data_IF_039555344087
#
_entry.id   IF_039555344087
#
_cell.length_a   1.000
_cell.length_b   1.000
_cell.length_c   1.000
_cell.angle_alpha   90.00
_cell.angle_beta   90.00
_cell.angle_gamma   90.00
#
_symmetry.space_group_name_H-M   'P 1'
#
loop_
_entity.id
_entity.type
_entity.pdbx_description
1 polymer ?
#
# COMPACT_ATOMS: atom_id res chain seq x y z
N UNK A 1 8.79 -64.46 26.43
CA UNK A 1 8.52 -64.73 27.58
C UNK A 1 8.00 -62.91 28.16
N UNK A 2 7.11 -62.56 28.36
CA UNK A 2 6.65 -61.73 29.43
C UNK A 2 7.28 -60.57 29.73
N UNK A 3 6.93 -59.61 28.99
CA UNK A 3 6.37 -58.22 29.12
C UNK A 3 7.13 -57.36 30.52
N UNK A 4 7.27 -55.66 29.70
CA UNK A 4 5.75 -54.69 30.70
C UNK A 4 6.25 -54.25 31.27
N UNK A 5 6.19 -52.47 31.88
CA UNK A 5 6.07 -51.57 31.37
C UNK A 5 6.60 -50.29 32.54
N UNK A 6 6.40 -49.29 31.67
CA UNK A 6 6.29 -47.63 32.08
C UNK A 6 7.35 -47.15 32.57
N UNK A 7 7.57 -45.71 31.82
CA UNK A 7 7.14 -44.90 31.44
C UNK A 7 7.84 -43.98 30.64
N UNK A 8 7.55 -42.86 29.48
CA UNK A 8 7.78 -41.86 28.90
C UNK A 8 8.10 -40.64 29.50
N UNK A 9 9.37 -40.14 29.24
CA UNK A 9 9.42 -38.58 29.18
C UNK A 9 10.44 -37.70 28.45
N UNK A 10 10.10 -37.87 26.83
CA UNK A 10 11.14 -37.19 25.85
C UNK A 10 11.35 -35.78 25.89
N UNK A 11 12.21 -35.15 25.82
CA UNK A 11 12.31 -33.99 24.50
C UNK A 11 13.59 -33.07 24.61
N UNK A 12 15.02 -33.82 24.01
CA UNK A 12 15.27 -33.46 22.79
C UNK A 12 15.13 -31.97 22.29
N UNK A 13 16.36 -30.91 22.81
CA UNK A 13 16.13 -29.72 21.90
C UNK A 13 17.35 -30.60 20.97
N UNK A 14 17.41 -30.35 19.70
CA UNK A 14 18.27 -30.74 18.31
C UNK A 14 18.71 -29.44 18.00
N UNK A 15 20.21 -28.69 17.99
CA UNK A 15 20.64 -27.90 16.90
C UNK A 15 20.47 -27.18 16.05
N UNK A 16 20.40 -25.84 16.04
CA UNK A 16 20.63 -25.44 14.64
C UNK A 16 22.10 -24.75 14.40
N UNK A 17 23.00 -25.62 13.16
CA UNK A 17 23.92 -25.32 12.94
C UNK A 17 24.09 -24.15 12.13
N UNK A 18 24.51 -22.95 11.93
CA UNK A 18 25.19 -22.37 11.27
C UNK A 18 26.81 -22.12 11.24
N UNK A 19 27.70 -21.88 10.86
CA UNK A 19 28.81 -21.50 10.77
C UNK A 19 29.03 -20.51 10.12
N UNK A 20 29.61 -19.41 10.68
CA UNK A 20 30.36 -18.12 10.54
C UNK A 20 31.58 -18.40 10.92
N UNK A 21 33.09 -18.15 9.64
CA UNK A 21 33.94 -17.63 9.56
C UNK A 21 34.19 -16.83 10.18
N UNK A 22 34.87 -16.40 11.16
CA UNK A 22 35.77 -14.99 12.08
C UNK A 22 37.05 -15.31 11.93
N UNK A 23 37.93 -14.18 11.68
CA UNK A 23 39.46 -14.24 11.50
C UNK A 23 39.58 -13.89 12.65
N UNK A 24 41.00 -13.97 12.97
CA UNK A 24 41.51 -14.03 14.23
C UNK A 24 42.65 -12.58 14.49
N UNK A 25 41.97 -11.82 15.05
CA UNK A 25 42.84 -10.87 15.88
C UNK A 25 42.85 -11.15 16.93
N UNK A 26 44.27 -11.14 18.02
CA UNK A 26 44.24 -11.09 19.38
C UNK A 26 44.10 -10.10 19.89
N UNK A 27 43.31 -9.74 21.10
CA UNK A 27 43.73 -9.18 22.55
C UNK A 27 43.04 -9.44 23.68
N UNK A 28 43.53 -10.33 24.62
CA UNK A 28 43.88 -10.34 25.63
C UNK A 28 42.62 -9.68 26.47
N UNK A 29 41.67 -10.50 27.15
CA UNK A 29 40.74 -10.53 28.47
C UNK A 29 40.86 -11.81 29.12
N UNK A 30 41.37 -11.95 30.53
CA UNK A 30 42.18 -12.82 31.42
C UNK A 30 40.43 -13.03 32.11
N UNK A 31 39.98 -14.24 32.27
CA UNK A 31 39.57 -15.07 33.13
C UNK A 31 39.85 -15.16 34.22
N UNK A 32 39.13 -14.37 35.48
CA UNK A 32 39.29 -14.72 36.34
C UNK A 32 37.46 -15.54 36.97
N UNK A 33 37.81 -16.58 38.10
CA UNK A 33 36.49 -17.39 38.03
C UNK A 33 35.59 -16.65 39.87
N UNK A 34 34.94 -16.42 39.51
CA UNK A 34 34.03 -15.54 40.94
C UNK A 34 31.95 -15.60 40.77
N UNK A 35 31.71 -16.37 40.75
CA UNK A 35 30.06 -16.62 41.00
C UNK A 35 30.11 -15.27 42.30
N UNK A 36 29.09 -14.27 42.34
CA UNK A 36 28.14 -14.06 43.24
C UNK A 36 26.89 -12.92 42.49
N UNK A 37 25.94 -14.01 43.09
CA UNK A 37 24.61 -13.13 42.43
C UNK A 37 23.99 -11.76 43.55
N UNK A 38 23.54 -10.58 42.80
CA UNK A 38 22.99 -9.61 43.32
C UNK A 38 21.46 -10.12 43.23
N UNK A 39 20.86 -10.13 44.28
CA UNK A 39 19.55 -9.57 44.67
C UNK A 39 18.43 -8.95 43.78
N UNK A 40 17.16 -9.32 44.52
CA UNK A 40 15.91 -9.06 44.35
C UNK A 40 15.97 -7.14 43.42
N UNK A 41 15.45 -6.44 42.74
CA UNK A 41 15.27 -5.76 42.01
C UNK A 41 13.65 -5.86 41.85
N UNK A 42 12.87 -5.22 42.66
CA UNK A 42 11.45 -4.95 42.97
C UNK A 42 11.19 -4.13 41.38
N UNK A 43 10.49 -4.65 40.64
CA UNK A 43 10.07 -4.00 38.85
C UNK A 43 8.60 -3.37 39.59
N UNK A 44 8.49 -1.82 40.17
CA UNK A 44 7.49 -1.07 39.91
C UNK A 44 6.64 -1.39 38.47
N UNK A 45 5.70 -2.24 38.59
CA UNK A 45 5.04 -2.23 37.51
C UNK A 45 3.66 -0.54 37.83
N UNK A 46 4.42 -0.09 36.85
CA UNK A 46 3.47 1.08 36.65
C UNK A 46 2.50 0.88 35.78
N UNK A 47 1.25 0.72 36.40
CA UNK A 47 -0.17 0.37 35.43
C UNK A 47 -0.46 2.01 34.53
N UNK A 48 -0.06 2.24 33.19
CA UNK A 48 -0.28 3.06 32.48
C UNK A 48 -1.21 2.45 31.64
N UNK A 49 -2.44 3.34 32.24
CA UNK A 49 -3.89 3.30 31.88
C UNK A 49 -4.17 3.93 30.56
N UNK A 50 -3.15 3.42 29.70
CA UNK A 50 -3.33 3.99 28.10
C UNK A 50 -4.04 3.45 27.52
N UNK A 51 -5.53 4.28 27.72
CA UNK A 51 -6.93 3.82 26.46
C UNK A 51 -6.50 4.57 25.85
N UNK A 52 -5.96 4.06 24.64
CA UNK A 52 -5.57 4.92 23.34
C UNK A 52 -7.36 4.01 22.70
N UNK A 53 -7.80 5.16 22.40
CA UNK A 53 -9.10 5.65 21.68
C UNK A 53 -8.50 5.36 20.28
N UNK A 54 -8.34 4.42 19.74
CA UNK A 54 -8.44 4.04 17.96
C UNK A 54 -9.11 5.14 17.35
N UNK A 55 -8.52 5.72 16.68
CA UNK A 55 -8.92 6.72 15.74
C UNK A 55 -9.56 5.76 14.43
N UNK A 56 -10.80 5.88 14.30
CA UNK A 56 -11.85 5.16 13.43
C UNK A 56 -11.00 5.30 12.10
N UNK A 57 -10.45 4.49 11.35
CA UNK A 57 -10.01 4.01 10.00
C UNK A 57 -10.60 5.50 9.41
N UNK A 58 -9.63 6.14 8.82
CA UNK A 58 -10.73 7.31 7.89
C UNK A 58 -11.11 6.98 6.87
N UNK A 59 -11.44 5.89 6.17
CA UNK A 59 -12.36 5.31 5.21
C UNK A 59 -13.38 4.71 5.50
N UNK A 60 -13.62 4.16 6.69
CA UNK A 60 -15.05 3.67 7.32
C UNK A 60 -15.37 4.94 7.91
N UNK A 61 -15.34 5.98 7.42
CA UNK A 61 -16.42 7.32 7.82
C UNK A 61 -17.23 7.97 7.07
N UNK A 62 -16.68 7.12 5.59
CA UNK A 62 -17.13 8.09 4.34
C UNK A 62 -18.23 7.25 4.09
N UNK A 63 -19.33 7.87 3.54
CA UNK A 63 -20.50 7.23 3.27
C UNK A 63 -20.56 7.11 1.52
N UNK A 64 -19.68 5.61 1.27
CA UNK A 64 -19.62 4.94 0.27
C UNK A 64 -21.35 5.33 -0.90
N UNK A 65 -22.25 5.06 -0.58
CA UNK A 65 -23.59 5.35 -1.19
C UNK A 65 -23.86 6.88 -1.84
N UNK A 66 -23.14 7.40 -1.68
CA UNK A 66 -23.22 8.65 -2.00
C UNK A 66 -21.61 9.36 -2.56
N UNK A 67 -20.44 8.43 -2.14
CA UNK A 67 -19.02 8.76 -3.19
C UNK A 67 -19.15 8.66 -4.49
N UNK A 68 -18.49 9.82 -5.17
CA UNK A 68 -18.57 10.16 -6.48
C UNK A 68 -17.12 10.35 -7.14
N UNK A 69 -17.40 10.00 -8.37
CA UNK A 69 -16.07 9.90 -8.71
C UNK A 69 -15.45 11.41 -8.85
N UNK A 70 -13.80 11.66 -8.45
CA UNK A 70 -13.45 12.72 -7.92
C UNK A 70 -12.05 12.41 -6.97
N UNK A 71 -11.01 13.25 -6.81
CA UNK A 71 -9.75 12.76 -6.12
C UNK A 71 -10.35 13.95 -4.22
N UNK A 72 -9.94 13.26 -3.64
CA UNK A 72 -10.47 13.49 -2.25
C UNK A 72 -9.22 13.60 -1.76
N UNK A 73 -9.12 14.52 -0.84
CA UNK A 73 -7.56 14.47 -0.04
C UNK A 73 -8.02 14.15 1.56
N UNK A 74 -7.36 13.58 2.38
CA UNK A 74 -7.17 12.75 3.65
C UNK A 74 -5.23 13.60 4.16
N UNK A 75 -4.95 13.32 5.62
CA UNK A 75 -4.21 13.35 6.29
C UNK A 75 -3.71 12.53 6.99
N UNK A 76 -2.80 11.50 6.77
CA UNK A 76 -2.33 10.60 7.90
C UNK A 76 -1.29 10.60 8.39
N UNK A 77 -0.70 10.89 9.14
CA UNK A 77 1.15 10.47 10.10
C UNK A 77 1.89 11.69 9.07
N UNK A 78 1.25 12.51 8.66
CA UNK A 78 1.88 14.05 8.13
C UNK A 78 2.75 13.67 6.38
N UNK A 79 1.72 12.23 6.28
CA UNK A 79 1.95 12.42 4.04
C UNK A 79 0.16 12.67 4.08
N UNK A 80 0.43 13.09 3.00
CA UNK A 80 -0.90 13.45 2.43
C UNK A 80 -1.52 12.31 1.67
N UNK A 81 -2.96 11.98 1.45
CA UNK A 81 -3.31 11.13 0.86
C UNK A 81 -4.36 11.41 0.20
N UNK A 82 -4.53 11.29 -1.24
CA UNK A 82 -5.39 11.21 -2.26
C UNK A 82 -6.22 9.95 -2.55
N UNK A 83 -7.61 9.79 -2.67
CA UNK A 83 -8.23 9.20 -2.71
C UNK A 83 -8.63 9.50 -4.14
N UNK A 84 -8.07 8.91 -5.29
CA UNK A 84 -8.50 8.90 -7.28
C UNK A 84 -9.66 7.95 -7.39
N UNK A 85 -10.85 8.20 -7.01
CA UNK A 85 -11.81 7.70 -7.09
C UNK A 85 -12.63 7.78 -8.53
N UNK A 86 -12.00 6.38 -9.33
CA UNK A 86 -12.44 6.46 -10.85
C UNK A 86 -14.18 5.93 -11.07
N UNK A 87 -14.65 5.17 -9.77
CA UNK A 87 -16.19 5.02 -10.00
C UNK A 87 -16.92 5.27 -8.88
N UNK A 88 -17.84 5.77 -8.77
CA UNK A 88 -18.80 5.75 -7.94
C UNK A 88 -19.14 4.43 -7.05
N UNK A 89 -18.88 4.15 -5.86
CA UNK A 89 -19.06 3.12 -5.33
C UNK A 89 -20.29 2.10 -5.41
N UNK A 90 -21.14 2.87 -5.48
CA UNK A 90 -22.77 2.34 -5.22
C UNK A 90 -23.43 2.24 -6.76
N UNK A 91 -23.06 3.01 -7.65
CA UNK A 91 -23.28 2.52 -8.99
C UNK A 91 -22.30 1.44 -9.36
N UNK A 92 -21.32 1.53 -9.14
CA UNK A 92 -19.87 0.37 -9.64
C UNK A 92 -20.85 -1.23 -9.14
N UNK A 93 -21.28 -1.32 -7.85
CA UNK A 93 -22.12 -2.47 -7.27
C UNK A 93 -23.13 -2.80 -8.01
N UNK A 94 -23.61 -2.07 -8.27
CA UNK A 94 -25.20 -2.21 -8.96
C UNK A 94 -25.29 -2.35 -10.75
N UNK A 95 -24.50 -1.55 -10.86
CA UNK A 95 -24.10 -1.78 -12.72
C UNK A 95 -23.37 -3.03 -12.93
N UNK A 96 -22.31 -3.56 -11.88
CA UNK A 96 -21.03 -4.12 -12.28
C UNK A 96 -19.89 -3.58 -13.27
N UNK A 97 -19.62 -2.23 -12.59
CA UNK A 97 -18.57 -1.76 -13.09
C UNK A 97 -17.71 -1.29 -12.34
N UNK A 98 -16.64 -2.50 -12.29
CA UNK A 98 -15.63 -1.79 -11.46
C UNK A 98 -13.99 -2.37 -12.43
N UNK A 99 -13.03 -1.71 -11.81
CA UNK A 99 -11.59 -2.27 -12.36
C UNK A 99 -11.54 -3.84 -12.54
N UNK A 100 -11.12 -4.27 -13.82
CA UNK A 100 -10.62 -5.66 -13.82
C UNK A 100 -8.78 -5.50 -13.14
N UNK A 101 -8.47 -6.07 -12.26
CA UNK A 101 -7.30 -6.09 -11.46
C UNK A 101 -6.17 -6.55 -12.36
N UNK A 102 -6.35 -6.55 -13.25
CA UNK A 102 -4.91 -6.71 -14.86
C UNK A 102 -5.50 -5.34 -15.02
N UNK A 103 -6.22 -4.78 -15.13
CA UNK A 103 -6.35 -3.00 -15.88
C UNK A 103 -6.18 -2.49 -14.63
N UNK A 104 -6.10 -2.72 -13.15
CA UNK A 104 -5.81 -1.71 -12.01
C UNK A 104 -4.08 -2.05 -12.03
N UNK A 105 -3.47 -3.26 -12.27
CA UNK A 105 -2.22 -3.42 -12.66
C UNK A 105 -1.49 -2.75 -13.44
N UNK A 106 -2.21 -2.95 -14.40
CA UNK A 106 -1.48 -1.84 -15.87
C UNK A 106 -1.62 -0.75 -15.97
N UNK A 107 -2.89 -0.27 -14.80
CA UNK A 107 -2.63 1.49 -14.69
C UNK A 107 -1.68 1.69 -13.46
N UNK A 108 -1.67 1.15 -12.70
CA UNK A 108 -0.79 1.15 -11.62
C UNK A 108 0.68 1.67 -12.28
N UNK A 109 1.42 0.24 -12.92
CA UNK A 109 2.46 1.03 -13.77
C UNK A 109 2.97 2.11 -14.09
N UNK A 110 1.65 2.48 -14.53
CA UNK A 110 1.51 4.04 -15.60
C UNK A 110 1.54 4.90 -15.22
N UNK A 111 0.28 4.54 -14.15
CA UNK A 111 0.33 5.81 -12.66
C UNK A 111 1.53 6.06 -12.40
N UNK A 112 2.22 5.07 -11.81
CA UNK A 112 3.62 5.40 -10.94
C UNK A 112 4.65 5.68 -11.94
N UNK A 113 4.66 5.43 -12.88
CA UNK A 113 5.74 5.37 -14.01
C UNK A 113 5.76 7.32 -14.38
N UNK A 114 4.61 7.72 -15.19
CA UNK A 114 4.05 8.91 -15.09
C UNK A 114 4.05 9.86 -14.19
N UNK A 115 3.64 10.26 -13.17
CA UNK A 115 3.87 10.91 -12.11
C UNK A 115 4.85 10.89 -11.25
N UNK A 116 5.86 10.39 -11.25
CA UNK A 116 7.45 10.00 -10.63
C UNK A 116 8.31 10.45 -11.71
N UNK A 117 8.15 10.18 -13.15
CA UNK A 117 9.03 10.59 -14.29
C UNK A 117 8.84 11.59 -15.02
N UNK A 118 7.54 11.65 -15.57
CA UNK A 118 6.99 12.86 -16.61
C UNK A 118 6.56 13.76 -16.21
N UNK A 119 6.20 13.79 -14.79
CA UNK A 119 6.17 15.05 -14.75
C UNK A 119 6.80 16.23 -14.14
N UNK A 120 6.47 17.53 -14.14
CA UNK A 120 8.08 18.26 -13.86
C UNK A 120 8.39 17.92 -12.16
N UNK A 121 9.78 18.14 -12.12
CA UNK A 121 10.74 17.66 -11.34
C UNK A 121 10.36 17.98 -9.41
N UNK A 122 9.18 19.38 -9.73
CA UNK A 122 9.33 19.81 -8.07
C UNK A 122 8.24 18.75 -7.82
N UNK A 123 6.90 18.34 -8.40
CA UNK A 123 5.90 17.34 -8.43
C UNK A 123 6.40 16.17 -8.40
N UNK A 124 7.22 15.65 -8.86
CA UNK A 124 7.63 14.34 -9.28
C UNK A 124 8.45 13.49 -7.78
N UNK A 125 9.13 14.61 -7.57
CA UNK A 125 9.97 14.49 -5.88
C UNK A 125 9.39 14.17 -4.83
N UNK A 126 7.82 14.60 -4.55
CA UNK A 126 6.96 14.55 -3.77
C UNK A 126 5.98 13.61 -3.57
N UNK A 127 5.89 12.87 -4.90
CA UNK A 127 5.23 11.55 -5.01
C UNK A 127 5.82 10.57 -4.13
N UNK A 128 5.02 10.29 -3.35
CA UNK A 128 5.28 9.09 -2.11
C UNK A 128 4.90 7.33 -3.14
N UNK A 129 4.00 7.15 -3.32
CA UNK A 129 3.06 6.38 -3.40
C UNK A 129 1.71 6.47 -4.47
N UNK A 130 1.89 5.66 -5.14
CA UNK A 130 0.58 5.54 -6.07
C UNK A 130 -0.15 3.64 -6.14
N UNK A 131 -1.52 3.36 -5.83
CA UNK A 131 -1.69 2.25 -5.86
C UNK A 131 -2.90 1.61 -6.07
N UNK A 132 -3.14 0.58 -6.55
CA UNK A 132 -4.62 0.53 -6.40
C UNK A 132 -5.30 -0.02 -5.09
N UNK A 133 -6.78 0.74 -5.03
CA UNK A 133 -7.07 0.25 -4.07
C UNK A 133 -7.77 -1.29 -4.25
N UNK A 134 -8.02 -1.73 -3.24
CA UNK A 134 -8.76 -3.42 -3.25
C UNK A 134 -9.73 -3.12 -3.37
N UNK A 135 -10.92 -2.65 -3.50
CA UNK A 135 -12.16 -2.89 -4.06
C UNK A 135 -12.33 -2.29 -5.25
N UNK A 136 -11.26 -1.96 -6.11
CA UNK A 136 -11.52 -1.80 -7.43
C UNK A 136 -12.24 -0.41 -8.11
N UNK A 137 -12.04 0.27 -7.41
CA UNK A 137 -13.03 1.49 -7.48
C UNK A 137 -12.08 2.98 -7.75
N UNK A 138 -10.52 2.85 -7.69
CA UNK A 138 -9.64 4.19 -7.53
C UNK A 138 -8.66 3.39 -7.26
N UNK A 139 -7.69 4.42 -7.36
CA UNK A 139 -6.18 4.75 -6.69
C UNK A 139 -5.65 5.84 -5.60
N UNK A 140 -5.46 5.21 -4.85
CA UNK A 140 -4.17 6.21 -3.75
C UNK A 140 -3.20 6.48 -4.24
N UNK A 141 -2.96 8.30 -4.36
CA UNK A 141 -1.99 8.88 -4.32
C UNK A 141 -1.53 9.53 -2.75
N UNK A 142 -0.26 9.06 -2.60
CA UNK A 142 0.46 9.57 -1.57
C UNK A 142 1.59 11.10 -1.68
N UNK A 143 1.71 11.92 -1.47
CA UNK A 143 2.45 12.82 -1.34
C UNK A 143 3.13 13.40 0.25
N UNK A 144 4.40 13.62 -0.10
CA UNK A 144 5.00 14.49 1.09
C UNK A 144 4.74 16.15 1.74
N UNK A 145 3.40 16.41 0.29
CA UNK A 145 3.19 17.98 0.63
C UNK A 145 1.57 18.43 -0.28
N UNK A 146 0.87 18.95 0.56
CA UNK A 146 -0.44 19.40 -0.24
C UNK A 146 -0.61 19.99 -1.54
N UNK A 147 -1.47 18.89 -2.68
CA UNK A 147 -2.12 19.50 -3.50
C UNK A 147 -3.54 20.14 -4.02
N UNK A 148 -3.54 20.79 -5.05
CA UNK A 148 -5.03 20.97 -5.35
C UNK A 148 -5.39 19.57 -6.14
N UNK A 149 -6.60 19.65 -5.67
CA UNK A 149 -7.51 18.10 -6.26
C UNK A 149 -7.45 18.73 -7.51
N UNK A 150 -7.81 19.69 -7.73
CA UNK A 150 -8.16 20.20 -9.45
C UNK A 150 -6.51 19.71 -10.58
N UNK A 151 -5.90 20.43 -9.54
CA UNK A 151 -4.18 20.22 -10.02
C UNK A 151 -4.25 18.81 -10.34
N UNK A 152 -4.23 17.50 -9.25
CA UNK A 152 -4.15 16.34 -9.29
C UNK A 152 -5.07 15.75 -10.37
N UNK A 153 -6.14 15.77 -10.61
CA UNK A 153 -7.14 16.03 -11.85
C UNK A 153 -6.17 15.86 -13.02
N UNK A 154 -5.90 17.09 -13.47
CA UNK A 154 -5.23 17.43 -14.48
C UNK A 154 -3.99 16.21 -15.03
N UNK A 155 -3.40 16.27 -13.67
CA UNK A 155 -2.00 15.22 -14.21
C UNK A 155 -2.30 13.51 -14.54
N UNK A 156 -3.61 13.39 -13.34
CA UNK A 156 -4.08 12.42 -13.83
C UNK A 156 -4.74 11.76 -15.03
N UNK A 157 -5.50 12.93 -15.71
CA UNK A 157 -6.18 12.54 -16.69
C UNK A 157 -5.21 13.14 -18.21
N UNK A 158 -3.48 13.73 -18.06
CA UNK A 158 -2.86 13.28 -18.47
C UNK A 158 -2.04 12.12 -18.60
N UNK A 159 -1.98 11.53 -17.99
CA UNK A 159 -1.36 9.80 -17.62
C UNK A 159 -2.31 9.25 -18.29
N UNK A 160 -3.51 9.42 -18.15
CA UNK A 160 -4.63 8.46 -18.83
C UNK A 160 -4.33 8.60 -20.39
N UNK A 161 -4.39 9.79 -21.09
CA UNK A 161 -4.12 10.09 -22.32
C UNK A 161 -2.94 9.82 -22.34
N UNK A 162 -1.73 9.92 -22.01
CA UNK A 162 -0.42 8.72 -22.06
C UNK A 162 -0.63 7.20 -22.43
N UNK A 163 -1.78 6.54 -21.36
CA UNK A 163 -2.07 5.39 -21.48
C UNK A 163 -2.25 4.79 -23.14
N UNK A 164 -3.32 5.84 -23.08
CA UNK A 164 -3.69 5.60 -24.64
C UNK A 164 -3.31 5.62 -25.97
N UNK A 165 -2.16 6.05 -25.63
CA UNK A 165 -1.35 6.40 -27.26
C UNK A 165 -0.53 5.38 -26.67
N UNK A 166 -0.17 4.84 -25.87
CA UNK A 166 0.67 3.50 -25.11
C UNK A 166 0.81 2.51 -26.36
N UNK A 167 1.61 1.97 -27.02
CA UNK A 167 1.97 0.70 -27.55
C UNK A 167 2.12 -0.50 -26.64
N UNK A 168 1.68 -1.44 -27.63
CA UNK A 168 1.51 -3.16 -26.59
C UNK A 168 2.57 -3.20 -25.67
N UNK A 169 3.67 -3.13 -25.99
CA UNK A 169 5.03 -2.98 -25.02
C UNK A 169 5.55 -2.28 -25.12
N UNK A 170 5.04 -1.19 -24.60
CA UNK A 170 5.40 0.20 -23.93
C UNK A 170 4.79 -0.15 -22.52
N UNK A 171 4.29 -0.92 -21.65
CA UNK A 171 3.66 -0.54 -20.26
C UNK A 171 5.45 -0.78 -19.50
N UNK A 172 5.39 0.24 -18.83
CA UNK A 172 6.52 0.60 -17.91
C UNK A 172 6.95 -0.53 -17.26
N UNK A 173 8.05 -1.23 -17.00
CA UNK A 173 8.57 -2.39 -16.06
C UNK A 173 7.79 -3.63 -16.25
N UNK A 174 7.05 -3.55 -17.27
CA UNK A 174 6.68 -5.20 -17.66
C UNK A 174 7.69 -6.14 -17.93
N UNK A 175 8.42 -6.69 -17.42
CA UNK A 175 9.18 -7.58 -17.48
C UNK A 175 9.53 -8.64 -15.84
N UNK A 176 10.08 -9.77 -16.29
CA UNK A 176 9.88 -10.51 -15.57
C UNK A 176 11.28 -9.92 -14.07
N UNK A 177 12.14 -8.90 -14.30
CA UNK A 177 12.96 -8.39 -13.20
C UNK A 177 12.31 -7.35 -12.63
N UNK A 178 11.13 -6.67 -13.17
CA UNK A 178 10.89 -5.59 -12.46
C UNK A 178 9.35 -5.52 -11.96
N UNK A 179 8.67 -6.32 -12.30
CA UNK A 179 7.48 -7.09 -11.86
C UNK A 179 6.95 -8.03 -11.20
N UNK A 180 6.70 -9.04 -9.97
CA UNK A 180 6.16 -9.59 -9.07
C UNK A 180 5.55 -10.57 -9.94
N UNK A 181 4.25 -10.08 -10.81
CA UNK A 181 3.63 -10.52 -12.04
C UNK A 181 3.62 -10.01 -13.67
N UNK A 182 4.70 -10.21 -13.70
CA UNK A 182 4.68 -9.60 -15.32
C UNK A 182 4.17 -9.82 -16.27
N UNK A 183 3.22 -10.88 -16.54
CA UNK A 183 2.14 -11.45 -16.93
C UNK A 183 0.65 -11.16 -17.20
N UNK A 184 0.95 -10.13 -15.87
CA UNK A 184 -0.76 -9.51 -15.19
C UNK A 184 -1.09 -8.84 -15.71
N UNK A 185 -0.92 -8.24 -17.07
CA UNK A 185 -1.56 -6.93 -17.73
C UNK A 185 -2.64 -7.15 -18.88
N UNK A 186 -3.43 -6.00 -18.59
CA UNK A 186 -3.86 -5.90 -20.50
C UNK A 186 -4.39 -4.81 -20.33
N UNK A 187 -3.70 -4.02 -21.71
CA UNK A 187 -3.42 -2.73 -21.83
C UNK A 187 -4.84 -2.07 -22.35
N UNK A 188 -5.12 -3.54 -23.48
CA UNK A 188 -6.43 -2.88 -24.78
C UNK A 188 -7.58 -2.60 -23.49
N UNK A 189 -7.87 -3.68 -22.56
CA UNK A 189 -9.07 -3.42 -21.42
C UNK A 189 -8.49 -2.15 -20.45
N UNK A 190 -7.66 -1.62 -20.63
CA UNK A 190 -7.10 -0.94 -19.47
C UNK A 190 -7.66 0.53 -20.28
N UNK A 191 -7.03 0.67 -21.69
CA UNK A 191 -7.93 1.74 -22.54
C UNK A 191 -8.82 2.05 -22.95
N UNK A 192 -9.72 0.64 -23.40
CA UNK A 192 -11.53 0.60 -23.11
C UNK A 192 -11.65 1.16 -21.50
N UNK A 193 -11.41 0.96 -20.63
CA UNK A 193 -11.99 1.42 -19.42
C UNK A 193 -11.25 2.72 -19.28
N UNK A 194 -10.29 3.08 -19.65
CA UNK A 194 -9.79 4.73 -19.47
C UNK A 194 -11.14 5.42 -20.22
N UNK A 195 -11.45 5.20 -21.78
CA UNK A 195 -12.15 5.97 -22.49
C UNK A 195 -13.93 5.53 -22.11
N UNK A 196 -14.39 4.85 -21.51
CA UNK A 196 -15.50 4.45 -21.50
C UNK A 196 -16.04 5.01 -20.45
N UNK A 197 -14.94 4.91 -19.03
CA UNK A 197 -15.34 4.78 -17.75
C UNK A 197 -15.07 6.04 -17.00
N UNK A 198 -13.45 5.91 -17.09
CA UNK A 198 -12.63 7.20 -16.43
C UNK A 198 -12.83 8.93 -16.51
N UNK A 199 -11.88 8.67 -18.03
CA UNK A 199 -12.16 9.78 -19.01
C UNK A 199 -13.59 10.78 -18.55
N UNK A 200 -15.41 10.39 -19.14
CA UNK A 200 -16.01 10.58 -19.28
C UNK A 200 -16.47 11.46 -17.42
N UNK A 201 -16.04 10.60 -16.54
CA UNK A 201 -16.24 10.77 -15.07
C UNK A 201 -15.15 12.29 -14.39
N UNK A 202 -14.01 11.80 -14.89
CA UNK A 202 -13.16 12.66 -14.85
C UNK A 202 -13.23 14.40 -15.63
N UNK A 203 -13.87 14.29 -16.63
CA UNK A 203 -14.07 15.59 -17.94
C UNK A 203 -15.42 15.89 -17.40
N UNK A 204 -16.26 15.28 -17.27
CA UNK A 204 -18.03 16.02 -16.65
C UNK A 204 -17.78 16.89 -15.67
N UNK A 205 -18.81 17.55 -15.50
CA UNK A 205 -19.04 18.34 -14.41
C UNK A 205 -19.72 17.71 -12.92
N UNK A 206 -19.39 16.29 -12.98
CA UNK A 206 -19.29 15.82 -11.63
C UNK A 206 -18.10 15.28 -10.75
N UNK A 207 -17.25 15.65 -11.15
CA UNK A 207 -15.74 15.64 -10.48
C UNK A 207 -16.32 16.69 -8.91
N UNK A 208 -16.07 15.48 -8.38
CA UNK A 208 -15.81 15.83 -6.25
C UNK A 208 -14.76 15.58 -5.83
N UNK A 209 -14.30 16.79 -4.77
CA UNK A 209 -13.40 16.75 -4.00
C UNK A 209 -13.69 16.89 -2.49
N UNK A 210 -14.81 16.63 -1.89
CA UNK A 210 -15.11 17.07 -0.81
C UNK A 210 -15.84 15.15 -0.23
N UNK A 211 -15.31 14.96 0.75
CA UNK A 211 -16.33 13.35 1.42
C UNK A 211 -17.12 13.63 1.67
N UNK A 212 -18.28 12.52 1.39
CA UNK A 212 -19.40 12.46 1.83
C UNK A 212 -19.45 11.88 3.06
N UNK A 213 -19.56 12.45 4.61
CA UNK A 213 -18.73 11.36 5.77
C UNK A 213 -20.22 11.45 6.18
N UNK A 214 -20.52 10.00 7.09
CA UNK A 214 -21.42 9.47 7.41
C UNK A 214 -21.79 10.24 8.84
N UNK A 215 -22.98 10.74 8.88
CA UNK A 215 -22.91 11.64 9.74
C UNK A 215 -23.36 10.89 11.24
N UNK A 216 -22.59 11.11 12.20
CA UNK A 216 -22.51 10.80 13.74
C UNK A 216 -23.59 10.52 14.31
#
# INVERSE_FOLDING_TARGET
>A
MVQTIMQQGISICRNVGHFARFSPIFANISLQPGFLCPEQQESHIIHINNTYHMQRVNSFIVDHTRLQPGIYESQINGAYTYDVRFVAPREAVHNGVFMDPKVAHTLEHFLADYLRTKTDEEFSRKVLYVGPMGCLTGFYLLTTEPFDPHFLRKLVVEALEHILEAEKDGIPGASELTCGNYRYFDLEKAKEFIREVVIPNFTSGSFSVVYPLIEA
#
